data_IF_838362472309
#
_entry.id   IF_838362472309
#
_cell.length_a   1.000
_cell.length_b   1.000
_cell.length_c   1.000
_cell.angle_alpha   90.00
_cell.angle_beta   90.00
_cell.angle_gamma   90.00
#
_symmetry.space_group_name_H-M   'P 1'
#
loop_
_entity.id
_entity.type
_entity.pdbx_description
1 polymer ?
#
# COMPACT_ATOMS: atom_id res chain seq x y z
N UNK A 1 11.00 25.33 7.70
CA UNK A 1 11.09 24.84 9.12
C UNK A 1 10.27 23.53 9.21
N UNK A 2 11.94 22.54 9.71
CA UNK A 2 11.43 21.11 9.23
C UNK A 2 11.41 20.70 10.44
N UNK A 3 10.66 18.99 10.57
CA UNK A 3 10.76 18.04 12.02
C UNK A 3 11.97 16.99 12.33
N UNK A 4 12.48 16.65 11.31
CA UNK A 4 13.70 15.90 12.05
C UNK A 4 14.55 16.36 12.75
N UNK A 5 14.86 17.08 13.17
CA UNK A 5 15.69 17.75 14.39
C UNK A 5 14.74 17.73 15.51
N UNK A 6 13.51 17.33 15.62
CA UNK A 6 12.80 17.36 16.83
C UNK A 6 12.39 15.97 17.11
N UNK A 7 12.84 14.94 16.09
CA UNK A 7 12.49 13.45 16.26
C UNK A 7 11.75 13.02 15.13
N UNK A 8 10.90 13.88 14.67
CA UNK A 8 9.98 13.33 14.16
C UNK A 8 10.24 13.42 12.26
N UNK A 9 10.13 11.62 12.03
CA UNK A 9 9.80 11.35 11.03
C UNK A 9 8.44 11.60 9.63
N UNK A 10 8.83 11.56 8.75
CA UNK A 10 8.07 11.85 7.69
C UNK A 10 8.04 11.55 6.32
N UNK A 11 6.93 9.94 6.59
CA UNK A 11 7.33 9.22 5.30
C UNK A 11 6.05 9.02 4.63
N UNK A 12 5.86 8.44 3.10
CA UNK A 12 4.95 8.24 2.36
C UNK A 12 5.00 6.44 1.99
N UNK A 13 3.63 6.08 1.92
CA UNK A 13 3.51 4.71 1.19
C UNK A 13 2.80 4.96 -0.28
N UNK A 14 3.19 4.28 -1.43
CA UNK A 14 2.52 4.31 -2.70
C UNK A 14 2.29 2.77 -3.34
N UNK A 15 0.54 2.78 -2.68
CA UNK A 15 0.28 1.55 -3.27
C UNK A 15 0.08 1.38 -4.46
N UNK A 16 -0.01 -0.03 -5.03
CA UNK A 16 -0.65 0.16 -6.54
C UNK A 16 -1.71 -0.87 -6.76
N UNK A 17 -2.36 -1.89 -7.24
CA UNK A 17 -3.88 -2.06 -7.11
C UNK A 17 -3.61 -2.96 -5.96
N UNK A 18 -4.63 -2.54 -4.61
CA UNK A 18 -5.41 -3.19 -3.89
C UNK A 18 -6.55 -3.71 -3.61
N UNK A 19 -6.99 -5.11 -3.12
CA UNK A 19 -8.26 -5.65 -3.37
C UNK A 19 -8.83 -4.98 -2.00
N UNK A 20 -9.42 -3.87 -1.99
CA UNK A 20 -10.52 -3.06 -1.38
C UNK A 20 -12.03 -3.40 -1.58
N UNK A 21 -12.51 -3.50 -0.91
CA UNK A 21 -14.18 -3.59 -1.04
C UNK A 21 -14.51 -2.58 -2.13
N UNK A 22 -14.44 -2.14 -2.63
CA UNK A 22 -14.56 -0.70 -3.84
C UNK A 22 -14.38 -1.78 -5.09
N UNK A 23 -12.84 -2.24 -4.91
CA UNK A 23 -11.98 -2.56 -6.15
C UNK A 23 -12.83 -4.08 -6.47
N UNK A 24 -12.62 -4.33 -5.44
CA UNK A 24 -13.51 -5.97 -5.29
C UNK A 24 -14.87 -6.16 -6.20
N UNK A 25 -15.53 -4.88 -6.07
CA UNK A 25 -17.37 -5.09 -6.48
C UNK A 25 -17.18 -4.93 -7.96
N UNK A 26 -16.10 -4.64 -8.32
CA UNK A 26 -15.62 -3.82 -9.67
C UNK A 26 -15.80 -5.17 -10.86
N UNK A 27 -16.36 -5.32 -12.31
CA UNK A 27 -16.53 -6.46 -13.49
C UNK A 27 -15.26 -7.37 -13.36
N UNK A 28 -15.42 -7.96 -13.39
CA UNK A 28 -14.45 -9.69 -13.98
C UNK A 28 -13.29 -9.31 -14.85
N UNK A 29 -13.98 -8.47 -16.11
CA UNK A 29 -12.22 -8.04 -17.35
C UNK A 29 -11.72 -6.82 -16.98
N UNK A 30 -12.11 -5.88 -15.91
CA UNK A 30 -11.45 -5.23 -15.25
C UNK A 30 -10.63 -5.51 -14.09
N UNK A 31 -10.92 -6.33 -13.23
CA UNK A 31 -10.15 -6.95 -12.32
C UNK A 31 -8.93 -7.89 -12.92
N UNK A 32 -9.47 -8.88 -13.87
CA UNK A 32 -8.24 -9.41 -14.84
C UNK A 32 -7.55 -8.35 -15.64
N UNK A 33 -7.80 -7.29 -16.35
CA UNK A 33 -6.90 -6.10 -16.61
C UNK A 33 -6.02 -5.98 -15.96
N UNK A 34 -6.46 -5.65 -14.36
CA UNK A 34 -5.39 -5.16 -13.10
C UNK A 34 -4.59 -6.24 -12.52
N UNK A 35 -5.14 -6.93 -12.69
CA UNK A 35 -4.27 -8.02 -12.59
C UNK A 35 -3.29 -8.38 -13.52
N UNK A 36 -3.11 -8.28 -14.33
CA UNK A 36 -2.88 -8.47 -15.91
C UNK A 36 -1.36 -7.68 -15.95
N UNK A 37 -1.40 -6.22 -15.15
CA UNK A 37 -0.40 -5.68 -15.16
C UNK A 37 -0.34 -5.57 -13.72
N UNK A 38 -0.08 -6.27 -13.35
CA UNK A 38 0.96 -6.71 -11.83
C UNK A 38 1.46 -7.65 -12.08
N UNK A 39 3.35 -7.48 -11.76
CA UNK A 39 4.16 -8.26 -12.61
C UNK A 39 4.04 -10.34 -11.55
N UNK A 40 3.67 -9.60 -10.38
CA UNK A 40 3.08 -10.76 -9.25
C UNK A 40 1.68 -11.84 -9.69
N UNK A 41 0.99 -11.18 -10.98
CA UNK A 41 -0.37 -11.89 -10.76
C UNK A 41 -1.55 -11.53 -9.81
N UNK A 42 -1.24 -10.85 -8.72
CA UNK A 42 -2.94 -10.37 -8.12
C UNK A 42 -2.53 -9.28 -7.59
N UNK A 43 -3.76 -8.76 -6.95
CA UNK A 43 -3.54 -7.21 -6.16
C UNK A 43 -3.52 -7.65 -4.83
N UNK A 44 -2.59 -6.53 -4.58
CA UNK A 44 -2.01 -6.54 -3.30
C UNK A 44 -3.40 -6.51 -1.78
N UNK A 45 -3.11 -7.54 -1.18
CA UNK A 45 -4.34 -7.26 0.20
C UNK A 45 -3.92 -6.21 0.73
N UNK A 46 -5.29 -5.40 1.48
CA UNK A 46 -5.01 -4.48 2.51
C UNK A 46 -4.00 -4.66 3.58
N UNK A 47 -4.13 -6.01 4.19
CA UNK A 47 -2.74 -5.98 5.15
C UNK A 47 -1.56 -5.78 4.67
N UNK A 48 -1.22 -6.08 3.79
CA UNK A 48 0.04 -5.41 2.72
C UNK A 48 0.32 -3.89 3.12
N UNK A 49 -0.28 -3.40 2.85
CA UNK A 49 0.07 -1.98 3.37
C UNK A 49 -0.21 -1.75 4.57
N UNK A 50 -1.42 -2.33 5.50
CA UNK A 50 -1.09 -2.09 7.37
C UNK A 50 0.18 -2.55 7.38
N UNK A 51 0.93 -2.99 7.22
CA UNK A 51 2.21 -3.96 7.62
C UNK A 51 3.29 -2.83 7.49
N UNK A 52 3.06 -2.15 6.40
CA UNK A 52 4.25 -1.61 6.00
C UNK A 52 4.27 0.05 6.36
N UNK A 53 2.96 0.13 6.92
CA UNK A 53 2.58 1.37 7.92
C UNK A 53 2.97 0.83 9.19
N UNK A 54 2.67 -0.18 9.82
CA UNK A 54 3.03 -0.36 11.09
C UNK A 54 4.73 -0.50 11.47
N UNK A 55 5.41 -1.28 10.57
CA UNK A 55 6.89 -0.54 10.19
C UNK A 55 7.14 0.90 10.54
N UNK A 56 6.99 1.10 9.90
CA UNK A 56 6.84 2.56 9.23
C UNK A 56 6.67 3.59 10.80
N UNK A 57 5.86 3.32 11.10
CA UNK A 57 5.14 3.57 12.53
C UNK A 57 6.35 3.61 13.62
N UNK A 58 6.79 2.09 13.71
CA UNK A 58 8.03 1.02 14.54
C UNK A 58 8.86 2.04 14.91
N UNK A 59 9.37 1.54 15.88
CA UNK A 59 11.14 2.11 16.59
C UNK A 59 11.97 1.26 15.66
N UNK A 60 12.01 0.83 14.51
CA UNK A 60 12.42 -0.20 13.73
C UNK A 60 12.90 0.43 12.43
N UNK A 61 12.44 1.73 12.36
CA UNK A 61 12.18 2.58 10.97
C UNK A 61 12.68 4.35 11.37
N UNK A 62 13.14 4.02 12.38
CA UNK A 62 13.98 5.33 12.67
C UNK A 62 15.81 5.38 12.19
#
# INVERSE_FOLDING_TARGET
>A
REFGKKGITVNAIAPGFISTEMVAAMPEEVLAGMKAKVPIGRLGDPKEIANAYCFLASDEAS
#
